data_IF_109889978243
#
_entry.id   IF_109889978243
#
_cell.length_a   1.000
_cell.length_b   1.000
_cell.length_c   1.000
_cell.angle_alpha   90.00
_cell.angle_beta   90.00
_cell.angle_gamma   90.00
#
_symmetry.space_group_name_H-M   'P 1'
#
loop_
_entity.id
_entity.type
_entity.pdbx_description
1 polymer ?
#
# COMPACT_ATOMS: atom_id res chain seq x y z
N UNK A 1 60.67 39.18 4.14
CA UNK A 1 60.92 37.57 3.19
C UNK A 1 59.83 37.26 3.08
N UNK A 2 58.90 37.33 1.96
CA UNK A 2 57.19 37.34 1.52
C UNK A 2 58.16 35.53 0.63
N UNK A 3 57.13 34.43 0.92
CA UNK A 3 57.36 33.32 0.20
C UNK A 3 55.76 33.47 -0.75
N UNK A 4 56.12 33.57 -2.17
CA UNK A 4 55.10 33.81 -3.06
C UNK A 4 54.37 32.73 -3.67
N UNK A 5 54.86 31.16 -2.70
CA UNK A 5 54.84 30.11 -3.29
C UNK A 5 53.19 29.51 -2.81
N UNK A 6 51.97 29.87 -2.55
CA UNK A 6 50.50 29.52 -2.60
C UNK A 6 49.62 30.22 -3.05
N UNK A 7 49.60 30.39 -4.07
CA UNK A 7 47.97 31.00 -5.05
C UNK A 7 47.68 29.74 -5.80
N UNK A 8 47.29 28.58 -4.84
CA UNK A 8 46.71 27.35 -5.16
C UNK A 8 45.08 27.86 -6.34
N UNK A 9 45.27 27.85 -7.53
CA UNK A 9 44.21 27.97 -8.05
C UNK A 9 42.88 27.82 -8.05
N UNK A 10 42.00 28.15 -7.35
CA UNK A 10 40.92 27.82 -6.69
C UNK A 10 39.58 27.72 -7.61
N UNK A 11 40.28 28.02 -9.28
CA UNK A 11 39.37 27.68 -10.49
C UNK A 11 39.04 26.54 -10.98
N UNK A 12 40.68 26.22 -10.75
CA UNK A 12 40.79 24.49 -11.20
C UNK A 12 40.28 23.94 -10.52
N UNK A 13 40.45 24.23 -9.04
CA UNK A 13 39.60 22.94 -7.96
C UNK A 13 38.32 23.48 -8.16
N UNK A 14 37.33 24.20 -8.57
CA UNK A 14 35.90 23.90 -8.91
C UNK A 14 35.85 23.57 -10.49
N UNK A 15 36.41 23.57 -11.27
CA UNK A 15 36.13 23.01 -12.44
C UNK A 15 36.32 21.65 -12.34
N UNK A 16 37.17 21.26 -11.62
CA UNK A 16 37.64 19.50 -11.27
C UNK A 16 36.30 19.26 -10.36
N UNK A 17 36.02 20.15 -9.35
CA UNK A 17 34.86 18.78 -8.38
C UNK A 17 33.37 19.34 -9.23
N UNK A 18 33.43 20.48 -9.89
CA UNK A 18 32.11 20.20 -11.13
C UNK A 18 32.27 19.42 -12.05
N UNK A 19 32.99 18.63 -12.38
CA UNK A 19 33.05 17.44 -13.33
C UNK A 19 33.23 16.37 -12.38
N UNK A 20 33.97 16.01 -11.06
CA UNK A 20 33.49 15.51 -10.38
C UNK A 20 32.05 14.95 -9.99
N UNK A 21 31.33 15.84 -9.31
CA UNK A 21 29.99 15.48 -9.17
C UNK A 21 29.02 15.77 -10.90
N UNK A 22 29.47 16.27 -11.78
CA UNK A 22 28.61 15.43 -12.98
C UNK A 22 29.06 13.87 -13.55
N UNK A 23 29.92 13.76 -13.07
CA UNK A 23 30.13 12.36 -13.51
C UNK A 23 30.03 11.70 -12.22
N UNK A 24 29.78 11.93 -10.84
CA UNK A 24 28.84 11.12 -10.05
C UNK A 24 27.74 11.18 -10.19
N UNK A 25 26.62 11.80 -10.81
CA UNK A 25 25.28 11.73 -11.20
C UNK A 25 25.58 10.84 -12.48
N UNK A 26 26.26 11.01 -12.74
CA UNK A 26 26.10 10.26 -14.05
C UNK A 26 26.19 8.30 -14.14
N UNK A 27 27.39 8.21 -13.41
CA UNK A 27 27.26 7.03 -12.81
C UNK A 27 26.40 6.64 -11.87
N UNK A 28 25.65 7.53 -10.64
CA UNK A 28 24.60 6.86 -10.06
C UNK A 28 23.20 7.24 -10.54
N UNK A 29 23.27 7.95 -11.74
CA UNK A 29 21.94 7.36 -12.54
C UNK A 29 22.08 6.32 -13.56
N UNK A 30 23.13 5.69 -14.15
CA UNK A 30 23.54 4.48 -14.70
C UNK A 30 23.20 3.15 -13.88
N UNK A 31 23.84 3.76 -12.92
CA UNK A 31 23.75 2.42 -11.51
C UNK A 31 22.29 2.08 -11.26
N UNK A 32 21.66 3.46 -11.51
CA UNK A 32 20.26 3.35 -11.13
C UNK A 32 19.54 2.56 -12.28
N UNK A 33 19.91 2.21 -13.25
CA UNK A 33 19.44 1.84 -14.26
C UNK A 33 19.78 0.02 -14.16
N UNK A 34 21.20 -0.59 -14.07
CA UNK A 34 21.56 -1.93 -13.95
C UNK A 34 20.95 -2.47 -12.96
N UNK A 35 20.22 -1.53 -11.78
CA UNK A 35 19.94 -2.38 -10.20
C UNK A 35 18.55 -2.20 -10.41
N UNK A 36 17.89 -1.63 -10.83
CA UNK A 36 16.57 -1.97 -11.73
C UNK A 36 15.92 -3.21 -11.60
N UNK A 37 15.37 -4.38 -11.06
CA UNK A 37 15.15 -5.67 -11.56
C UNK A 37 14.46 -5.65 -12.31
N UNK A 38 14.44 -6.48 -13.35
CA UNK A 38 13.86 -6.48 -15.22
C UNK A 38 12.11 -7.30 -13.68
N UNK A 39 11.74 -7.07 -14.61
CA UNK A 39 10.39 -7.72 -14.36
C UNK A 39 10.14 -8.93 -15.33
N UNK A 40 10.21 -9.91 -13.99
CA UNK A 40 10.16 -11.57 -14.57
C UNK A 40 8.85 -12.38 -14.23
N UNK A 41 8.04 -12.92 -15.46
CA UNK A 41 6.91 -13.63 -14.93
C UNK A 41 7.58 -14.76 -13.97
N UNK A 42 8.42 -15.24 -13.98
CA UNK A 42 8.66 -16.48 -12.65
C UNK A 42 8.52 -15.80 -10.85
N UNK A 43 8.74 -14.42 -11.25
CA UNK A 43 8.57 -13.92 -10.14
C UNK A 43 7.26 -12.99 -9.72
N UNK A 44 6.41 -12.81 -10.89
CA UNK A 44 4.87 -12.18 -10.98
C UNK A 44 3.61 -13.12 -10.35
N UNK A 45 4.42 -14.59 -10.90
CA UNK A 45 3.84 -15.44 -10.83
C UNK A 45 3.31 -16.36 -9.10
N UNK A 46 4.61 -16.12 -8.20
CA UNK A 46 4.96 -16.16 -6.95
C UNK A 46 4.00 -14.78 -5.84
N UNK A 47 4.43 -14.14 -6.85
CA UNK A 47 3.70 -12.72 -6.03
C UNK A 47 1.82 -12.72 -5.91
N UNK A 48 1.78 -13.17 -7.35
CA UNK A 48 0.02 -13.53 -7.46
C UNK A 48 -0.37 -14.91 -6.59
N UNK A 49 0.66 -15.72 -6.59
CA UNK A 49 0.41 -16.75 -5.49
C UNK A 49 -0.08 -16.50 -3.93
N UNK A 50 1.24 -15.60 -3.20
CA UNK A 50 1.32 -15.00 -2.17
C UNK A 50 0.03 -13.91 -2.05
N UNK A 51 -0.32 -12.95 -3.02
CA UNK A 51 -1.15 -12.65 -2.95
C UNK A 51 -2.71 -12.99 -2.99
N UNK A 52 -2.64 -14.31 -3.72
CA UNK A 52 -4.20 -15.27 -3.67
C UNK A 52 -4.36 -16.33 -2.20
N UNK A 53 -3.35 -16.31 -1.27
CA UNK A 53 -3.39 -16.99 -0.72
C UNK A 53 -3.54 -15.76 0.41
N UNK A 54 -3.41 -14.87 0.26
CA UNK A 54 -4.02 -13.72 1.51
C UNK A 54 -5.47 -13.72 1.40
N UNK A 55 -5.77 -13.98 -0.33
CA UNK A 55 -7.33 -13.63 -0.66
C UNK A 55 -8.16 -14.54 0.18
N UNK A 56 -7.76 -15.55 0.41
CA UNK A 56 -8.08 -16.47 0.48
C UNK A 56 -8.43 -16.36 2.00
N UNK A 57 -7.08 -16.24 2.73
CA UNK A 57 -7.86 -15.76 4.24
C UNK A 57 -8.36 -14.84 4.84
N UNK A 58 -8.25 -13.81 3.58
CA UNK A 58 -9.96 -12.81 3.91
C UNK A 58 -10.91 -13.48 3.59
N UNK A 59 -11.12 -14.62 2.67
CA UNK A 59 -12.06 -14.83 2.17
C UNK A 59 -13.17 -15.88 3.55
N UNK A 60 -12.37 -16.27 4.08
CA UNK A 60 -12.38 -17.20 5.59
C UNK A 60 -12.49 -16.96 6.78
N UNK A 61 -11.97 -15.67 6.44
CA UNK A 61 -12.29 -14.47 7.90
C UNK A 61 -13.62 -13.64 7.60
N UNK A 62 -14.15 -13.20 6.32
CA UNK A 62 -15.35 -12.84 5.91
C UNK A 62 -16.68 -13.97 5.85
N UNK A 63 -16.47 -14.74 5.55
CA UNK A 63 -17.23 -15.99 5.63
C UNK A 63 -17.56 -16.83 7.22
N UNK A 64 -16.68 -16.25 8.33
CA UNK A 64 -16.13 -17.09 9.48
C UNK A 64 -16.50 -16.00 10.95
N UNK A 65 -16.79 -16.64 11.76
CA UNK A 65 -17.14 -15.96 12.99
C UNK A 65 -16.03 -15.34 14.38
N UNK A 66 -14.87 -15.26 13.34
CA UNK A 66 -13.75 -15.40 14.21
C UNK A 66 -13.37 -13.90 14.41
N UNK A 67 -13.84 -12.93 14.12
CA UNK A 67 -13.91 -11.67 13.98
C UNK A 67 -15.01 -10.79 14.92
N UNK A 68 -15.76 -11.44 15.01
CA UNK A 68 -17.31 -11.34 15.84
C UNK A 68 -17.50 -11.57 17.56
N UNK A 69 -17.48 -11.26 18.47
CA UNK A 69 -18.46 -11.09 20.05
C UNK A 69 -19.80 -11.55 19.47
N UNK A 70 -20.61 -11.86 18.35
CA UNK A 70 -21.54 -12.35 18.51
C UNK A 70 -22.00 -13.26 16.87
N UNK A 71 -22.85 -14.07 16.43
CA UNK A 71 -22.73 -15.02 15.07
C UNK A 71 -23.14 -14.44 14.06
N UNK A 72 -23.15 -12.74 13.85
CA UNK A 72 -22.92 -12.21 12.84
C UNK A 72 -21.62 -12.40 12.29
N UNK A 73 -21.56 -12.73 10.56
CA UNK A 73 -20.95 -12.35 9.68
C UNK A 73 -20.71 -11.27 8.58
N UNK A 74 -19.41 -11.08 8.06
CA UNK A 74 -19.66 -9.94 7.39
C UNK A 74 -20.48 -10.42 6.08
N UNK A 75 -20.41 -11.69 5.52
CA UNK A 75 -21.02 -11.96 4.08
C UNK A 75 -22.43 -12.13 4.11
N UNK A 76 -23.10 -12.21 5.71
CA UNK A 76 -24.56 -12.31 5.75
C UNK A 76 -25.13 -10.94 5.19
N UNK A 77 -24.73 -9.54 5.39
CA UNK A 77 -24.81 -8.23 4.93
C UNK A 77 -24.27 -8.36 3.43
N UNK A 78 -23.26 -8.69 3.17
CA UNK A 78 -21.81 -8.75 1.98
C UNK A 78 -21.82 -9.69 1.07
N UNK A 79 -22.49 -10.27 0.44
CA UNK A 79 -22.48 -11.56 -0.57
C UNK A 79 -21.40 -11.32 -1.19
N UNK A 80 -20.43 -12.49 -1.10
CA UNK A 80 -19.01 -12.16 -2.11
C UNK A 80 -18.53 -10.47 -2.05
N UNK A 81 -18.96 -9.86 -0.88
CA UNK A 81 -17.80 -8.58 -1.03
C UNK A 81 -18.84 -7.69 -1.74
N UNK A 82 -20.31 -7.97 -2.33
CA UNK A 82 -21.16 -6.75 -2.37
C UNK A 82 -21.48 -5.91 -1.78
N UNK A 83 -21.73 -4.68 -2.39
CA UNK A 83 -22.33 -3.88 -1.56
C UNK A 83 -21.15 -2.95 -0.59
N UNK A 84 -19.93 -3.41 -0.45
CA UNK A 84 -18.80 -2.55 0.31
C UNK A 84 -18.07 -1.49 -0.40
N UNK A 85 -17.94 -1.69 -1.93
CA UNK A 85 -17.66 -0.70 -2.70
C UNK A 85 -16.10 0.12 -2.51
N UNK A 86 -14.96 -0.83 -2.25
CA UNK A 86 -14.19 -0.22 -2.01
C UNK A 86 -13.87 0.62 -3.41
N UNK A 87 -13.84 0.43 -4.47
CA UNK A 87 -13.51 1.64 -5.32
C UNK A 87 -13.56 3.20 -5.47
N UNK A 88 -14.55 3.18 -4.17
CA UNK A 88 -14.70 4.66 -3.61
C UNK A 88 -14.19 5.12 -2.44
N UNK A 89 -13.41 4.48 -1.91
CA UNK A 89 -12.81 4.94 -0.95
C UNK A 89 -11.33 5.81 -1.24
N UNK A 90 -10.83 6.69 -0.14
CA UNK A 90 -11.66 6.94 0.64
C UNK A 90 -12.93 8.17 0.52
N UNK A 91 -13.53 8.37 1.51
CA UNK A 91 -14.52 9.11 1.33
C UNK A 91 -15.37 9.17 2.63
N UNK A 92 -16.31 10.14 2.44
CA UNK A 92 -16.89 10.83 3.23
C UNK A 92 -17.70 9.51 4.05
N UNK A 93 -17.76 8.87 5.36
CA UNK A 93 -18.68 8.05 5.71
C UNK A 93 -19.78 8.71 7.04
N UNK A 94 -20.94 8.15 6.57
CA UNK A 94 -22.21 9.07 7.41
C UNK A 94 -21.91 8.60 8.87
N UNK A 95 -21.99 6.79 8.72
CA UNK A 95 -21.52 6.06 10.12
C UNK A 95 -20.39 6.49 11.18
N UNK A 96 -19.58 7.11 10.53
CA UNK A 96 -17.78 7.38 10.79
C UNK A 96 -18.14 9.00 11.09
N UNK A 97 -18.64 9.86 10.13
CA UNK A 97 -18.66 10.93 10.45
C UNK A 97 -18.21 11.77 10.00
N UNK A 98 -17.01 11.04 9.29
CA UNK A 98 -15.62 11.87 8.63
C UNK A 98 -15.17 11.17 7.33
N UNK A 99 -14.78 11.50 6.67
CA UNK A 99 -13.31 10.87 5.58
C UNK A 99 -12.80 9.90 6.13
N UNK A 100 -13.19 8.97 5.31
CA UNK A 100 -12.42 7.29 6.20
C UNK A 100 -12.35 6.85 4.97
N UNK A 101 -11.05 5.90 5.64
CA UNK A 101 -10.40 4.28 4.49
C UNK A 101 -11.28 3.58 4.73
N UNK A 102 -11.07 2.42 3.83
CA UNK A 102 -12.11 1.29 3.33
C UNK A 102 -11.73 0.65 4.56
N UNK A 103 -10.47 0.57 5.52
CA UNK A 103 -9.88 -0.02 7.03
C UNK A 103 -10.54 0.53 8.04
N UNK A 104 -10.85 1.46 8.31
CA UNK A 104 -11.70 2.44 9.35
C UNK A 104 -13.09 1.91 8.97
N UNK A 105 -14.21 1.77 7.91
CA UNK A 105 -15.54 0.77 7.47
C UNK A 105 -15.18 -0.74 8.14
N UNK A 106 -14.51 -1.11 7.65
CA UNK A 106 -13.74 -2.60 7.93
C UNK A 106 -14.08 -2.67 9.36
N UNK A 107 -13.11 -1.84 10.59
CA UNK A 107 -12.97 -1.54 12.15
C UNK A 107 -14.58 -1.35 12.97
N UNK A 108 -15.23 -0.77 11.56
CA UNK A 108 -16.50 0.12 12.23
C UNK A 108 -18.01 -1.16 11.99
N UNK A 109 -18.04 -2.50 11.13
CA UNK A 109 -18.48 -3.23 10.77
C UNK A 109 -18.03 -4.21 11.92
N UNK A 110 -16.66 -4.41 12.32
CA UNK A 110 -15.89 -5.23 13.36
C UNK A 110 -16.69 -4.86 14.58
N UNK A 111 -16.67 -3.65 14.92
CA UNK A 111 -17.45 -3.09 16.06
C UNK A 111 -18.57 -3.33 16.81
N UNK A 112 -19.33 -2.87 15.36
CA UNK A 112 -20.87 -2.26 15.53
C UNK A 112 -21.73 -3.34 15.64
N UNK A 113 -22.17 -4.22 14.44
CA UNK A 113 -22.33 -5.53 13.68
C UNK A 113 -22.37 -6.67 14.21
N UNK A 114 -20.77 -6.40 14.37
CA UNK A 114 -20.23 -7.98 14.66
C UNK A 114 -19.76 -8.05 16.30
N UNK A 115 -19.79 -6.83 16.57
CA UNK A 115 -19.18 -6.67 18.03
C UNK A 115 -18.03 -7.50 18.45
N UNK A 116 -17.43 -7.35 17.84
CA UNK A 116 -16.06 -7.78 17.85
C UNK A 116 -15.00 -6.41 18.46
N UNK A 117 -13.73 -6.70 18.31
CA UNK A 117 -12.69 -5.94 18.54
C UNK A 117 -11.75 -5.42 17.49
N UNK A 118 -11.89 -4.57 17.52
CA UNK A 118 -10.95 -3.47 16.36
C UNK A 118 -9.31 -4.08 16.12
N UNK A 119 -9.07 -4.35 14.91
CA UNK A 119 -8.04 -4.52 14.35
C UNK A 119 -6.78 -3.72 14.49
N UNK A 120 -5.60 -3.64 14.22
CA UNK A 120 -4.43 -3.21 14.15
C UNK A 120 -4.53 -2.58 12.68
N UNK A 121 -4.30 -1.53 12.13
CA UNK A 121 -4.32 -1.42 10.42
C UNK A 121 -2.99 -2.72 10.01
N UNK A 122 -1.86 -2.42 10.35
CA UNK A 122 -1.14 -3.69 9.87
C UNK A 122 -1.88 -5.37 10.53
N UNK A 123 -2.22 -5.15 10.97
CA UNK A 123 -2.79 -6.35 11.89
C UNK A 123 -2.91 -8.03 9.73
N UNK A 124 -2.49 -8.87 10.21
CA UNK A 124 -2.67 -9.49 8.76
C UNK A 124 -3.82 -9.88 8.63
N UNK A 125 -4.93 -10.27 9.28
CA UNK A 125 -6.42 -10.33 9.36
C UNK A 125 -6.49 -8.99 8.73
N UNK A 126 -6.10 -7.90 8.92
CA UNK A 126 -7.25 -6.78 8.37
C UNK A 126 -6.77 -6.23 6.75
N UNK A 127 -4.98 -6.65 6.31
CA UNK A 127 -4.55 -7.05 5.39
C UNK A 127 -5.34 -8.13 4.37
N UNK A 128 -5.63 -9.17 5.13
CA UNK A 128 -6.13 -10.10 4.15
C UNK A 128 -7.99 -9.48 3.89
N UNK A 129 -8.56 -9.10 4.61
CA UNK A 129 -9.67 -8.90 4.81
C UNK A 129 -10.14 -7.99 3.07
N UNK A 130 -9.35 -6.98 3.63
CA UNK A 130 -8.77 -5.33 2.38
C UNK A 130 -8.61 -6.30 1.05
N UNK A 131 -7.61 -7.25 1.08
CA UNK A 131 -7.29 -8.25 -0.36
C UNK A 131 -8.27 -8.72 -0.44
N UNK A 132 -8.91 -9.38 0.46
CA UNK A 132 -10.83 -10.42 -0.20
C UNK A 132 -11.27 -9.44 -0.81
N UNK A 133 -11.71 -8.16 -0.35
CA UNK A 133 -12.30 -7.20 -0.68
C UNK A 133 -12.19 -6.62 -1.81
N UNK A 134 -11.12 -6.09 -2.26
CA UNK A 134 -10.50 -5.57 -3.03
C UNK A 134 -10.06 -6.41 -4.42
N UNK A 135 -10.22 -7.99 -4.09
CA UNK A 135 -10.11 -9.01 -5.03
C UNK A 135 -11.93 -9.14 -5.77
N UNK A 136 -12.19 -9.56 -4.60
CA UNK A 136 -13.76 -9.76 -5.07
C UNK A 136 -14.43 -8.32 -6.19
N UNK A 137 -14.03 -7.21 -5.75
CA UNK A 137 -14.65 -5.59 -6.82
C UNK A 137 -13.80 -5.38 -7.96
N UNK A 138 -12.16 -6.15 -7.87
CA UNK A 138 -11.64 -5.95 -8.94
C UNK A 138 -12.18 -6.16 -10.14
N UNK A 139 -11.90 -4.69 -11.23
CA UNK A 139 -12.34 -4.37 -12.55
C UNK A 139 -13.08 -3.61 -12.59
N UNK A 140 -13.78 -2.88 -10.92
CA UNK A 140 -14.75 -1.43 -11.00
C UNK A 140 -13.50 -0.32 -10.97
N UNK A 141 -13.84 0.69 -11.88
CA UNK A 141 -13.54 1.79 -12.26
C UNK A 141 -13.03 2.34 -10.78
N UNK A 142 -12.12 2.87 -10.39
CA UNK A 142 -11.47 3.89 -8.96
C UNK A 142 -12.52 5.22 -9.14
N UNK A 143 -13.48 5.23 -8.21
CA UNK A 143 -14.01 6.95 -8.04
C UNK A 143 -14.26 7.33 -6.57
N UNK A 144 -12.57 7.82 -6.25
CA UNK A 144 -12.86 7.97 -4.60
C UNK A 144 -13.49 9.34 -4.48
N UNK A 145 -14.22 9.18 -2.88
CA UNK A 145 -14.87 10.64 -2.23
C UNK A 145 -16.26 10.22 -2.86
N UNK A 146 -16.92 9.30 -4.14
CA UNK A 146 -18.19 9.04 -4.47
C UNK A 146 -18.89 8.22 -3.19
N UNK A 147 -20.34 8.90 -3.27
CA UNK A 147 -21.43 8.28 -2.06
C UNK A 147 -21.23 9.00 -1.02
#
# INVERSE_FOLDING_TARGET
MYDPHTFRDRSKSRILFGICISFFFLIFGTVSLIFGDDWDRSNEDKWNTAFMETVARGEKLFHGPELGGNTVQCAMCHPNATNTHPETYPKFQKQIGKVSTLREMINWCIQNPLQGKPLAYDDPKMIALEAYIMYERRNSILVPGKH
#
